data_IF_978538260475
#
_entry.id   IF_978538260475
#
_cell.length_a   1.000
_cell.length_b   1.000
_cell.length_c   1.000
_cell.angle_alpha   90.00
_cell.angle_beta   90.00
_cell.angle_gamma   90.00
#
_symmetry.space_group_name_H-M   'P 1'
#
loop_
_entity.id
_entity.type
_entity.pdbx_description
1 polymer ?
#
# COMPACT_ATOMS: atom_id res chain seq x y z
N UNK A 1 28.69 2.85 -18.76
CA UNK A 1 27.14 3.08 -19.67
C UNK A 1 26.70 3.64 -18.98
N UNK A 2 25.30 5.29 -19.07
CA UNK A 2 24.62 5.50 -18.86
C UNK A 2 23.53 5.08 -19.06
N UNK A 3 22.71 4.23 -17.91
CA UNK A 3 21.17 3.71 -18.29
C UNK A 3 20.34 4.76 -18.46
N UNK A 4 20.08 4.93 -19.94
CA UNK A 4 18.81 6.29 -20.45
C UNK A 4 17.39 5.38 -19.22
N UNK A 5 17.13 6.04 -18.07
CA UNK A 5 15.81 5.65 -17.76
C UNK A 5 14.71 6.02 -18.36
N UNK A 6 14.05 5.68 -19.59
CA UNK A 6 12.79 5.62 -20.30
C UNK A 6 11.92 6.29 -18.83
N UNK A 7 11.84 8.15 -18.92
CA UNK A 7 10.43 8.34 -18.52
C UNK A 7 9.32 7.75 -19.15
N UNK A 8 8.70 6.68 -18.19
CA UNK A 8 7.22 6.58 -18.60
C UNK A 8 6.37 7.64 -18.29
N UNK A 9 5.25 7.85 -18.97
CA UNK A 9 3.95 9.05 -18.68
C UNK A 9 3.42 8.36 -17.22
N UNK A 10 4.00 9.06 -15.94
CA UNK A 10 2.92 8.74 -14.89
C UNK A 10 1.16 8.91 -15.18
N UNK A 11 0.48 8.01 -14.86
CA UNK A 11 -0.59 7.64 -14.86
C UNK A 11 -0.98 8.58 -13.45
N UNK A 12 -2.18 9.16 -13.60
CA UNK A 12 -2.89 9.95 -12.96
C UNK A 12 -2.85 8.89 -11.18
N UNK A 13 -2.31 9.12 -10.27
CA UNK A 13 -2.65 8.90 -8.98
C UNK A 13 -3.23 9.03 -7.95
N UNK A 14 -4.36 8.38 -7.80
CA UNK A 14 -5.08 8.33 -6.77
C UNK A 14 -4.80 7.87 -5.56
N UNK A 15 -4.74 8.25 -4.08
CA UNK A 15 -4.59 8.54 -3.20
C UNK A 15 -5.84 8.52 -2.22
N UNK A 16 -6.34 7.41 -1.31
CA UNK A 16 -7.12 7.44 -0.51
C UNK A 16 -6.80 6.27 0.82
N UNK A 17 -7.25 6.65 1.98
CA UNK A 17 -7.78 5.66 3.02
C UNK A 17 -8.37 4.10 2.74
N UNK A 18 -7.70 2.89 3.04
CA UNK A 18 -8.24 2.21 3.14
C UNK A 18 -9.75 1.83 3.64
N UNK A 19 -10.90 1.31 3.31
CA UNK A 19 -12.03 0.90 3.66
C UNK A 19 -12.45 -0.69 3.95
N UNK A 20 -13.26 -0.73 4.69
CA UNK A 20 -13.13 -2.54 4.88
C UNK A 20 -13.85 -3.17 3.54
N UNK A 21 -14.33 -2.43 2.64
CA UNK A 21 -14.71 -2.96 1.33
C UNK A 21 -13.54 -3.07 0.36
N UNK A 22 -12.43 -2.61 0.63
CA UNK A 22 -10.87 -2.99 -0.14
C UNK A 22 -10.03 -4.21 0.30
N UNK A 23 -10.71 -4.95 1.17
CA UNK A 23 -10.35 -6.40 1.45
C UNK A 23 -9.73 -7.14 0.48
N UNK A 24 -10.75 -7.28 -0.50
CA UNK A 24 -10.12 -8.07 -1.92
C UNK A 24 -9.15 -7.91 -2.45
N UNK A 25 -9.29 -7.00 -2.60
CA UNK A 25 -8.35 -5.73 -3.72
C UNK A 25 -6.93 -5.72 -2.75
N UNK A 26 -6.95 -5.37 -1.71
CA UNK A 26 -5.49 -5.48 -0.62
C UNK A 26 -4.93 -7.03 -1.26
N UNK A 27 -5.58 -7.64 -0.69
CA UNK A 27 -5.70 -8.72 -0.67
C UNK A 27 -4.69 -9.66 -1.92
N UNK A 28 -5.56 -8.90 -3.09
CA UNK A 28 -5.06 -9.45 -4.56
C UNK A 28 -3.43 -8.82 -4.57
N UNK A 29 -3.79 -7.33 -4.13
CA UNK A 29 -2.47 -6.75 -4.60
C UNK A 29 -0.70 -6.76 -3.52
N UNK A 30 -1.35 -7.24 -2.05
CA UNK A 30 -0.38 -8.25 -1.62
C UNK A 30 0.56 -9.32 -2.58
N UNK A 31 -0.51 -10.03 -2.65
CA UNK A 31 -0.27 -11.30 -3.26
C UNK A 31 0.66 -11.02 -4.47
N UNK A 32 0.43 -10.03 -5.24
CA UNK A 32 0.90 -9.93 -6.79
C UNK A 32 2.10 -8.90 -6.82
N UNK A 33 2.04 -8.02 -5.91
CA UNK A 33 2.97 -7.24 -6.14
C UNK A 33 4.41 -7.34 -6.32
N UNK A 34 4.99 -6.72 -7.07
CA UNK A 34 6.45 -6.64 -7.30
C UNK A 34 7.46 -6.78 -6.28
N UNK A 35 7.34 -5.45 -5.74
CA UNK A 35 8.09 -4.89 -4.19
C UNK A 35 7.28 -5.12 -2.95
N UNK A 36 6.98 -6.06 -2.33
CA UNK A 36 6.34 -5.42 -0.44
C UNK A 36 7.68 -6.11 0.61
N UNK A 37 7.07 -5.26 1.66
CA UNK A 37 7.40 -5.20 3.10
C UNK A 37 6.33 -5.44 3.74
N UNK A 38 6.52 -6.56 4.69
CA UNK A 38 5.23 -7.16 5.37
C UNK A 38 5.75 -7.21 6.75
N UNK A 39 5.45 -6.67 7.92
CA UNK A 39 5.72 -6.54 8.77
C UNK A 39 4.59 -6.60 9.91
N UNK A 40 3.91 -7.96 10.30
CA UNK A 40 2.78 -8.10 10.39
C UNK A 40 2.31 -8.49 11.71
N UNK A 41 3.30 -8.59 12.78
CA UNK A 41 3.50 -9.93 13.81
C UNK A 41 2.16 -10.39 14.06
N UNK A 42 1.22 -10.21 14.94
CA UNK A 42 0.02 -10.80 15.69
C UNK A 42 -1.21 -10.12 14.51
N UNK A 43 -1.13 -9.49 13.66
CA UNK A 43 -2.36 -8.51 13.38
C UNK A 43 -2.28 -9.38 11.46
N UNK A 44 -3.05 -9.28 11.27
CA UNK A 44 -3.52 -9.73 10.01
C UNK A 44 -3.38 -8.53 8.84
N UNK A 45 -3.33 -8.36 7.52
CA UNK A 45 -2.97 -6.90 6.42
C UNK A 45 -4.57 -6.77 6.47
N UNK A 46 -5.10 -7.31 6.57
CA UNK A 46 -6.91 -6.74 6.79
C UNK A 46 -7.13 -6.24 8.09
N UNK A 47 -6.65 -6.37 9.26
CA UNK A 47 -6.69 -6.22 10.62
C UNK A 47 -6.51 -4.26 10.73
N UNK A 48 -5.80 -3.88 9.56
CA UNK A 48 -4.69 -2.88 9.77
C UNK A 48 -5.42 -1.58 8.61
N UNK A 49 -6.59 -2.81 7.90
CA UNK A 49 -7.55 -1.34 7.05
C UNK A 49 -8.07 -0.29 7.47
N UNK A 50 -8.37 -0.41 8.63
CA UNK A 50 -9.45 0.49 9.08
C UNK A 50 -8.14 1.17 9.97
N UNK A 51 -7.36 0.89 11.05
CA UNK A 51 -5.73 1.86 11.07
C UNK A 51 -5.75 2.58 9.94
N UNK A 52 -5.72 3.97 10.96
CA UNK A 52 -5.13 5.44 10.18
C UNK A 52 -3.28 5.42 10.66
N UNK A 53 -2.38 6.14 9.45
CA UNK A 53 -2.74 5.70 8.41
C UNK A 53 -3.06 4.66 7.94
N UNK A 54 -4.18 4.45 6.65
CA UNK A 54 -3.92 3.11 5.85
C UNK A 54 -4.39 3.27 4.53
N UNK A 55 -3.40 3.64 3.50
CA UNK A 55 -3.53 4.44 2.23
C UNK A 55 -3.44 2.95 1.13
N UNK A 56 -4.72 3.23 0.50
CA UNK A 56 -4.53 2.58 -0.85
C UNK A 56 -4.22 3.44 -2.17
N UNK A 57 -3.36 3.43 -2.89
CA UNK A 57 -3.02 3.94 -4.19
C UNK A 57 -3.61 3.39 -5.81
N UNK A 58 -4.09 4.32 -6.45
CA UNK A 58 -4.65 3.80 -7.94
C UNK A 58 -4.53 4.43 -8.73
N UNK A 59 -3.85 3.78 -9.83
CA UNK A 59 -4.02 4.55 -11.06
C UNK A 59 -5.26 3.78 -12.24
N UNK A 60 -5.44 5.11 -12.48
CA UNK A 60 -7.57 4.64 -12.94
C UNK A 60 -8.49 4.03 -11.76
N UNK A 61 -8.60 2.99 -11.97
CA UNK A 61 -9.26 2.36 -11.38
C UNK A 61 -8.60 0.99 -10.50
N UNK A 62 -7.21 0.59 -11.05
CA UNK A 62 -7.04 -0.24 -10.52
C UNK A 62 -5.53 0.13 -9.30
N UNK A 63 -5.99 -0.57 -8.20
CA UNK A 63 -5.33 -1.13 -6.82
C UNK A 63 -3.42 -0.87 -7.19
N UNK A 64 -2.35 -0.26 -7.53
CA UNK A 64 -1.21 -0.40 -7.63
C UNK A 64 -0.39 -0.51 -6.72
N UNK A 65 -0.92 0.09 -5.17
CA UNK A 65 0.13 0.25 -4.27
C UNK A 65 -0.69 0.76 -3.23
N UNK A 66 -0.32 0.10 -1.87
CA UNK A 66 -0.79 0.15 -0.10
C UNK A 66 0.15 0.64 0.64
N UNK A 67 -0.02 1.24 1.59
CA UNK A 67 0.78 1.22 2.82
C UNK A 67 0.03 1.44 4.12
N UNK A 68 0.59 0.75 4.78
CA UNK A 68 -0.15 0.55 6.90
C UNK A 68 0.72 1.35 7.45
N UNK A 69 0.70 2.17 8.13
CA UNK A 69 1.69 2.59 8.97
C UNK A 69 0.94 3.63 10.49
N UNK A 70 0.16 2.29 10.91
CA UNK A 70 -0.29 3.56 12.48
C UNK A 70 0.24 3.76 13.40
N UNK A 71 0.33 4.59 13.79
CA UNK A 71 0.84 4.92 15.06
C UNK A 71 1.01 4.09 16.37
N UNK A 72 2.31 3.75 16.59
CA UNK A 72 2.13 2.81 18.11
C UNK A 72 3.92 2.91 18.44
N UNK A 73 3.93 4.32 19.37
CA UNK A 73 3.45 5.03 19.50
C UNK A 73 2.87 6.17 19.03
N UNK A 74 1.84 6.77 20.11
CA UNK A 74 1.27 8.23 19.28
C UNK A 74 2.54 9.25 19.02
N UNK A 75 1.88 9.63 17.67
CA UNK A 75 3.60 10.58 17.01
C UNK A 75 4.58 9.65 16.18
N UNK A 76 4.46 7.95 16.06
CA UNK A 76 5.45 7.36 15.23
C UNK A 76 4.63 5.90 14.70
N UNK A 77 4.94 6.73 13.37
CA UNK A 77 4.18 5.56 12.52
C UNK A 77 4.99 4.28 12.07
N UNK A 78 5.01 3.27 12.17
CA UNK A 78 5.67 1.84 12.31
C UNK A 78 5.27 1.71 10.86
N UNK A 79 5.64 1.43 9.63
CA UNK A 79 5.43 0.96 8.39
C UNK A 79 4.91 -0.93 8.63
N UNK A 80 3.87 -1.09 8.90
CA UNK A 80 3.12 -2.68 8.82
C UNK A 80 3.43 -3.27 7.67
N UNK A 81 2.55 -2.57 6.56
CA UNK A 81 2.86 -3.08 5.30
C UNK A 81 3.38 -2.06 4.27
N UNK A 82 4.20 -2.83 3.12
CA UNK A 82 3.65 -2.00 1.96
C UNK A 82 3.74 -2.45 0.56
N UNK A 83 3.09 -2.30 -0.23
CA UNK A 83 3.46 -3.46 -1.81
C UNK A 83 3.44 -2.26 -2.69
N UNK A 84 3.93 -2.37 -3.74
CA UNK A 84 3.70 -2.01 -5.09
C UNK A 84 3.86 -3.12 -6.23
N UNK A 85 2.84 -2.79 -7.22
CA UNK A 85 3.03 -3.77 -8.61
C UNK A 85 3.80 -2.76 -9.65
#
# INVERSE_FOLDING_TARGET
MKTKIKKIPARPLHIRQTEFHDRSAVTQLLAQASDRHLHLDWFTAQDLLEERPSLLAFEDEQPVGILACPPDPIGIGWIRYFAVS
#
